data_IF_303796265052
#
_entry.id   IF_303796265052
#
_cell.length_a   1.000
_cell.length_b   1.000
_cell.length_c   1.000
_cell.angle_alpha   90.00
_cell.angle_beta   90.00
_cell.angle_gamma   90.00
#
_symmetry.space_group_name_H-M   'P 1'
#
loop_
_entity.id
_entity.type
_entity.pdbx_description
1 polymer ?
#
# COMPACT_ATOMS: atom_id res chain seq x y z
N UNK A 1 2.96 -15.29 15.78
CA UNK A 1 2.43 -13.54 16.14
C UNK A 1 0.83 -13.59 16.01
N UNK A 2 0.53 -12.80 17.17
CA UNK A 2 -0.98 -12.57 17.25
C UNK A 2 -1.22 -11.81 15.72
N UNK A 3 -2.50 -11.54 15.01
CA UNK A 3 -2.97 -11.00 14.35
C UNK A 3 -3.03 -9.55 14.69
N UNK A 4 -3.36 -9.30 15.94
CA UNK A 4 -3.20 -7.49 17.03
C UNK A 4 -1.83 -7.17 16.62
N UNK A 5 -1.09 -8.01 16.94
CA UNK A 5 0.40 -7.80 17.36
C UNK A 5 1.40 -7.11 15.69
N UNK A 6 0.77 -8.52 14.68
CA UNK A 6 1.40 -7.62 13.12
C UNK A 6 0.92 -6.67 12.69
N UNK A 7 -0.54 -6.29 13.10
CA UNK A 7 -0.88 -4.48 12.83
C UNK A 7 -0.47 -3.34 13.29
N UNK A 8 0.19 -3.30 14.35
CA UNK A 8 0.25 -2.46 15.29
C UNK A 8 1.88 -2.68 14.47
N UNK A 9 2.32 -3.50 14.38
CA UNK A 9 3.73 -3.59 14.00
C UNK A 9 4.15 -2.89 13.02
N UNK A 10 3.36 -3.03 12.09
CA UNK A 10 3.17 -2.83 10.26
C UNK A 10 3.00 -1.23 10.67
N UNK A 11 2.21 -0.55 11.52
CA UNK A 11 2.36 0.74 11.90
C UNK A 11 3.04 1.62 12.27
N UNK A 12 3.66 0.80 13.35
CA UNK A 12 5.34 1.49 13.72
C UNK A 12 6.38 1.19 12.62
N UNK A 13 6.39 0.60 12.06
CA UNK A 13 7.45 0.55 10.57
C UNK A 13 7.05 1.62 9.79
N UNK A 14 5.85 1.79 9.60
CA UNK A 14 4.91 2.54 9.12
C UNK A 14 5.03 4.23 9.35
N UNK A 15 5.58 4.50 10.47
CA UNK A 15 5.22 5.66 11.10
C UNK A 15 7.00 6.30 10.86
N UNK A 16 7.94 4.88 11.25
CA UNK A 16 9.30 5.33 10.93
C UNK A 16 9.87 5.87 9.73
N UNK A 17 8.89 5.83 8.64
CA UNK A 17 9.37 6.24 7.59
C UNK A 17 9.19 7.82 7.43
N UNK A 18 8.15 8.50 8.41
CA UNK A 18 7.51 10.05 8.22
C UNK A 18 8.59 10.63 8.07
N UNK A 19 8.68 11.54 7.52
CA UNK A 19 9.38 13.07 7.11
C UNK A 19 10.65 12.07 5.98
N UNK A 20 10.26 10.81 5.25
CA UNK A 20 11.57 10.09 4.40
C UNK A 20 11.10 10.87 3.26
N UNK A 21 11.99 11.22 1.76
CA UNK A 21 11.54 12.17 0.64
C UNK A 21 11.02 10.94 0.08
N UNK A 22 9.86 11.93 -1.08
CA UNK A 22 8.89 11.32 -1.65
C UNK A 22 10.21 10.79 -2.80
N UNK A 23 10.62 9.56 -3.62
CA UNK A 23 10.79 9.46 -4.85
C UNK A 23 10.22 9.27 -6.07
N UNK A 24 10.45 10.80 -6.80
CA UNK A 24 9.97 11.08 -7.67
C UNK A 24 10.53 10.34 -9.12
N UNK A 25 11.07 9.15 -9.17
CA UNK A 25 11.13 8.30 -10.43
C UNK A 25 10.52 7.34 -10.51
N UNK A 26 10.34 7.74 -11.99
CA UNK A 26 9.06 7.15 -12.44
C UNK A 26 8.60 5.89 -12.39
N UNK A 27 9.34 4.73 -12.56
CA UNK A 27 9.32 3.66 -12.08
C UNK A 27 9.32 2.90 -10.62
N UNK A 28 9.95 3.96 -9.84
CA UNK A 28 10.56 3.72 -8.70
C UNK A 28 12.47 3.73 -8.54
N UNK A 29 12.78 4.35 -7.83
CA UNK A 29 14.12 4.33 -7.71
C UNK A 29 14.78 3.03 -7.27
N UNK A 30 14.33 2.26 -6.35
CA UNK A 30 14.08 0.57 -6.32
C UNK A 30 14.71 -0.13 -7.16
N UNK A 31 13.93 0.18 -8.22
CA UNK A 31 13.50 -0.51 -9.81
C UNK A 31 14.54 -0.21 -10.77
N UNK A 32 14.76 1.04 -10.32
CA UNK A 32 15.57 1.76 -11.77
C UNK A 32 17.23 1.53 -11.34
N UNK A 33 17.85 1.45 -10.19
CA UNK A 33 19.06 1.05 -9.01
C UNK A 33 19.19 -0.56 -9.56
N UNK A 34 17.83 -1.29 -9.75
CA UNK A 34 17.86 -2.85 -9.06
C UNK A 34 18.33 -3.68 -8.30
N UNK A 35 17.49 -2.70 -7.06
CA UNK A 35 17.95 -3.30 -5.00
C UNK A 35 16.69 -3.02 -4.77
N UNK A 36 16.92 -4.25 -3.45
CA UNK A 36 15.87 -4.59 -3.18
C UNK A 36 15.63 -3.33 -1.93
N UNK A 37 16.74 -2.64 -1.51
CA UNK A 37 16.46 -1.56 -0.75
C UNK A 37 17.01 -0.58 -0.86
N UNK A 38 16.26 0.86 -0.36
CA UNK A 38 16.16 2.29 -0.85
C UNK A 38 15.34 3.06 -0.11
N UNK A 39 15.95 3.30 1.20
CA UNK A 39 15.15 3.70 1.82
C UNK A 39 15.50 5.17 2.18
N UNK A 40 16.02 5.13 1.09
CA UNK A 40 16.38 6.90 1.08
C UNK A 40 15.47 8.02 0.09
N UNK A 41 14.69 7.08 -0.44
CA UNK A 41 13.22 7.80 -0.73
C UNK A 41 12.29 6.58 -1.09
N UNK A 42 10.81 7.19 -1.12
CA UNK A 42 9.83 6.41 -0.98
C UNK A 42 8.42 6.89 -1.47
N UNK A 43 8.05 6.19 -2.81
CA UNK A 43 6.88 6.03 -3.09
C UNK A 43 5.87 4.94 -2.54
N UNK A 44 4.31 5.24 -2.95
CA UNK A 44 3.42 4.61 -1.89
C UNK A 44 3.52 3.04 -1.61
N UNK A 45 3.75 2.76 -2.95
CA UNK A 45 4.00 1.00 -3.17
C UNK A 45 4.79 0.88 -1.88
N UNK A 46 6.20 1.19 -2.21
CA UNK A 46 7.43 0.74 -1.80
C UNK A 46 7.41 1.01 0.02
N UNK A 47 6.79 2.63 0.32
CA UNK A 47 6.15 2.31 1.88
C UNK A 47 5.48 1.29 2.16
N UNK A 48 4.64 1.27 1.59
CA UNK A 48 3.88 -0.42 2.21
C UNK A 48 4.56 -1.57 2.15
N UNK A 49 5.63 -2.40 1.01
CA UNK A 49 6.42 -3.21 1.31
C UNK A 49 7.27 -3.24 2.01
N UNK A 50 7.62 -2.10 2.29
CA UNK A 50 9.27 -1.69 3.73
C UNK A 50 8.11 -1.87 4.80
N UNK A 51 7.59 -1.59 4.87
CA UNK A 51 6.47 -1.47 6.54
C UNK A 51 6.18 -2.67 6.90
N UNK A 52 5.59 -3.84 5.54
CA UNK A 52 5.26 -4.72 5.84
C UNK A 52 6.25 -6.09 5.98
N UNK A 53 7.29 -5.90 5.28
CA UNK A 53 8.58 -6.35 5.47
C UNK A 53 9.37 -6.68 6.74
N UNK A 54 9.26 -5.27 7.05
CA UNK A 54 9.85 -4.93 8.64
C UNK A 54 9.10 -5.56 9.41
N UNK A 55 7.87 -5.29 9.57
CA UNK A 55 7.13 -5.81 10.56
C UNK A 55 7.05 -7.09 10.97
N UNK A 56 7.22 -8.01 9.27
CA UNK A 56 6.95 -9.07 9.11
C UNK A 56 8.12 -10.09 9.62
N UNK A 57 9.41 -9.33 9.32
CA UNK A 57 10.88 -10.05 9.87
C UNK A 57 10.60 -10.22 11.20
N UNK A 58 11.46 -11.52 11.21
CA UNK A 58 11.86 -12.38 12.61
C UNK A 58 13.51 -12.62 12.79
N UNK A 59 13.98 -14.01 13.46
CA UNK A 59 14.92 -14.49 12.95
C UNK A 59 15.17 -15.73 12.37
N UNK A 60 14.29 -15.59 11.58
CA UNK A 60 14.58 -16.95 10.54
C UNK A 60 13.68 -16.18 8.89
N UNK A 61 13.70 -15.38 8.97
CA UNK A 61 13.03 -14.68 7.52
C UNK A 61 13.65 -12.95 7.59
N UNK A 62 14.56 -12.54 7.15
CA UNK A 62 15.11 -11.52 6.53
C UNK A 62 14.32 -10.90 5.97
N UNK A 63 14.51 -9.26 6.57
CA UNK A 63 13.68 -8.58 5.37
C UNK A 63 14.01 -8.29 3.98
N UNK A 64 14.92 -9.32 3.66
CA UNK A 64 15.52 -9.41 2.07
C UNK A 64 14.49 -10.05 1.11
N UNK A 65 14.58 -11.46 2.54
CA UNK A 65 13.90 -12.72 1.85
C UNK A 65 12.46 -12.51 1.49
N UNK A 66 12.05 -11.60 2.70
CA UNK A 66 10.35 -11.42 2.52
C UNK A 66 10.34 -9.98 1.73
N UNK A 67 11.26 -9.38 0.95
CA UNK A 67 10.74 -8.71 -0.16
C UNK A 67 10.51 -9.45 -1.26
N UNK A 68 11.69 -10.41 -1.63
CA UNK A 68 11.77 -11.21 -2.33
C UNK A 68 10.35 -12.26 -2.68
N UNK A 69 9.80 -12.69 -1.90
CA UNK A 69 8.88 -13.13 -1.51
C UNK A 69 7.44 -12.55 -2.20
N UNK A 70 7.78 -11.44 -1.56
CA UNK A 70 6.13 -10.56 -1.54
C UNK A 70 5.95 -9.66 -2.47
N UNK A 71 7.01 -9.15 -3.13
CA UNK A 71 6.85 -8.14 -4.03
C UNK A 71 6.86 -8.48 -5.27
N UNK A 72 7.34 -9.74 -5.44
CA UNK A 72 7.14 -10.67 -7.08
C UNK A 72 5.88 -11.25 -7.17
N UNK A 73 4.96 -11.45 -8.22
CA UNK A 73 4.03 -12.29 -8.54
C UNK A 73 4.33 -13.98 -8.02
N UNK A 74 5.75 -14.27 -8.79
CA UNK A 74 6.57 -15.60 -8.02
C UNK A 74 7.57 -15.40 -6.78
N UNK A 75 8.95 -15.40 -7.33
CA UNK A 75 9.82 -14.44 -6.64
C UNK A 75 10.74 -14.27 -6.73
N UNK A 76 11.57 -12.88 -6.47
CA UNK A 76 12.31 -12.36 -6.73
C UNK A 76 13.98 -12.73 -7.32
N UNK A 77 14.41 -12.71 -7.70
CA UNK A 77 15.77 -13.56 -8.49
C UNK A 77 16.89 -12.11 -8.11
N UNK A 78 18.07 -12.66 -7.31
CA UNK A 78 19.38 -12.05 -7.48
C UNK A 78 20.55 -12.39 -8.29
N UNK A 79 20.99 -11.51 -9.00
CA UNK A 79 22.45 -12.48 -9.59
C UNK A 79 23.77 -11.97 -8.49
N UNK A 80 25.02 -12.36 -9.10
CA UNK A 80 25.96 -12.50 -8.44
C UNK A 80 26.07 -11.06 -7.85
N UNK A 81 25.96 -10.38 -7.86
CA UNK A 81 26.17 -8.28 -7.22
C UNK A 81 24.88 -8.56 -6.49
N UNK A 82 23.99 -9.62 -5.96
CA UNK A 82 22.91 -8.57 -5.19
C UNK A 82 21.89 -7.83 -5.95
N UNK A 83 22.11 -8.15 -7.22
CA UNK A 83 20.94 -6.92 -7.98
C UNK A 83 19.82 -8.15 -8.51
N UNK A 84 19.11 -7.35 -8.27
CA UNK A 84 17.23 -7.79 -8.76
C UNK A 84 17.38 -7.95 -10.35
N UNK A 85 17.55 -9.19 -10.74
CA UNK A 85 17.04 -9.42 -12.40
C UNK A 85 15.83 -9.73 -12.94
N UNK A 86 15.03 -9.93 -12.56
CA UNK A 86 13.32 -10.26 -12.60
C UNK A 86 12.45 -9.17 -12.11
N UNK A 87 12.65 -7.54 -12.12
CA UNK A 87 11.71 -6.45 -11.87
C UNK A 87 10.85 -6.65 -12.62
N UNK A 88 10.46 -7.16 -13.56
CA UNK A 88 9.11 -7.02 -14.45
C UNK A 88 8.26 -8.18 -13.50
N UNK A 89 8.93 -8.78 -13.31
CA UNK A 89 7.40 -9.80 -12.69
C UNK A 89 6.72 -9.11 -11.34
N UNK A 90 7.90 -7.68 -10.51
CA UNK A 90 6.62 -7.70 -9.64
C UNK A 90 5.40 -7.18 -9.65
N UNK A 91 5.10 -6.90 -8.39
CA UNK A 91 3.27 -6.24 -8.49
C UNK A 91 3.70 -4.89 -9.02
N UNK A 92 3.25 -4.59 -10.44
CA UNK A 92 3.38 -3.12 -10.70
C UNK A 92 1.80 -2.41 -10.80
N UNK A 93 0.89 -2.98 -9.98
CA UNK A 93 -0.45 -2.31 -10.04
C UNK A 93 -0.64 -2.84 -8.72
N UNK A 94 -1.39 -1.97 -7.83
CA UNK A 94 -1.88 -2.41 -6.47
C UNK A 94 -3.10 -3.15 -6.43
N UNK A 95 -4.06 -3.26 -7.29
CA UNK A 95 -5.06 -4.11 -7.53
C UNK A 95 -4.37 -5.23 -7.41
N UNK A 96 -2.75 -5.61 -8.12
CA UNK A 96 -2.84 -7.55 -7.82
C UNK A 96 -1.94 -7.45 -6.65
N UNK A 97 -1.71 -6.88 -5.68
CA UNK A 97 -1.27 -6.85 -4.79
C UNK A 97 -2.39 -7.58 -3.46
N UNK A 98 -3.38 -6.98 -4.07
CA UNK A 98 -4.65 -7.38 -3.65
C UNK A 98 -5.66 -8.70 -3.15
N UNK A 99 -5.39 -8.92 -4.83
CA UNK A 99 -5.86 -10.13 -5.25
C UNK A 99 -4.82 -11.56 -5.15
N UNK A 100 -3.40 -11.28 -4.92
CA UNK A 100 -2.47 -12.28 -4.66
C UNK A 100 -2.60 -12.37 -3.43
N UNK A 101 -3.33 -12.32 -2.21
CA UNK A 101 -3.47 -12.08 -0.84
C UNK A 101 -2.10 -12.52 -0.24
N UNK A 102 -0.96 -11.70 -0.75
CA UNK A 102 0.33 -12.10 0.02
C UNK A 102 0.58 -10.58 1.04
N UNK A 103 -0.60 -9.77 0.63
CA UNK A 103 -0.60 -8.03 1.07
C UNK A 103 -1.85 -8.48 2.10
N UNK A 104 -2.08 -9.31 2.96
CA UNK A 104 -2.94 -9.03 3.83
C UNK A 104 -4.69 -10.01 2.70
N UNK A 105 -5.47 -10.25 3.84
CA UNK A 105 -6.70 -10.50 3.25
C UNK A 105 -7.84 -9.44 2.88
N UNK A 106 -8.39 -9.37 1.91
CA UNK A 106 -9.60 -8.31 1.49
C UNK A 106 -10.54 -8.64 2.45
N UNK A 107 -10.37 -7.29 3.27
CA UNK A 107 -11.70 -7.26 4.54
C UNK A 107 -12.64 -6.05 4.16
N UNK A 108 -13.12 -5.54 2.43
CA UNK A 108 -13.28 -4.30 2.44
C UNK A 108 -15.19 -4.79 2.37
N UNK A 109 -15.57 -5.84 2.23
CA UNK A 109 -17.25 -6.17 2.44
C UNK A 109 -17.44 -6.31 3.82
N UNK A 110 -16.36 -7.07 4.38
CA UNK A 110 -16.96 -7.00 6.40
C UNK A 110 -16.82 -5.82 7.03
N UNK A 111 -16.36 -4.65 6.19
CA UNK A 111 -16.45 -3.23 7.13
C UNK A 111 -17.59 -2.77 7.68
N UNK A 112 -18.74 -3.60 8.34
CA UNK A 112 -19.96 -2.73 8.79
C UNK A 112 -20.80 -1.97 8.07
N UNK A 113 -20.29 -1.38 6.10
CA UNK A 113 -21.43 -0.96 5.45
C UNK A 113 -21.83 -1.57 4.37
N UNK A 114 -22.29 -0.79 3.18
CA UNK A 114 -22.68 -1.68 2.28
C UNK A 114 -21.37 -1.45 0.85
N UNK A 115 -21.18 -2.11 0.42
CA UNK A 115 -19.88 -1.82 -0.84
C UNK A 115 -21.21 -1.72 -2.12
N UNK A 116 -20.16 -0.95 -3.32
CA UNK A 116 -20.73 -1.19 -4.48
C UNK A 116 -19.97 -1.65 -4.91
N UNK A 117 -20.49 -1.90 -6.53
CA UNK A 117 -19.82 -2.54 -7.61
C UNK A 117 -19.27 -1.66 -8.50
N UNK A 118 -18.36 -1.47 -8.72
CA UNK A 118 -17.60 -0.47 -10.37
C UNK A 118 -16.87 -1.37 -11.33
N UNK A 119 -16.79 -0.83 -12.41
CA UNK A 119 -16.39 -1.46 -13.25
C UNK A 119 -14.94 -2.05 -13.00
N UNK A 120 -14.33 -3.30 -13.34
CA UNK A 120 -12.67 -3.29 -12.77
C UNK A 120 -12.27 -3.04 -14.43
N UNK A 121 -11.14 -3.29 -14.81
CA UNK A 121 -10.42 -3.39 -15.96
C UNK A 121 -9.28 -4.83 -15.94
N UNK A 122 -8.17 -5.04 -16.69
CA UNK A 122 -7.16 -5.76 -16.84
C UNK A 122 -7.51 -7.02 -16.71
N UNK A 123 -8.75 -7.90 -16.85
CA UNK A 123 -8.85 -8.75 -17.00
C UNK A 123 -10.36 -8.91 -15.63
N UNK A 124 -10.24 -8.04 -14.90
CA UNK A 124 -11.06 -7.84 -13.50
C UNK A 124 -12.68 -7.05 -14.06
N UNK A 125 -13.74 -7.84 -14.38
CA UNK A 125 -14.85 -7.33 -15.07
C UNK A 125 -15.12 -6.42 -13.73
N UNK A 126 -15.35 -6.94 -12.51
CA UNK A 126 -16.30 -5.97 -11.74
C UNK A 126 -14.88 -5.60 -10.34
N UNK A 127 -15.10 -4.09 -9.67
CA UNK A 127 -14.69 -4.51 -8.09
C UNK A 127 -15.66 -3.85 -7.43
N UNK A 128 -15.09 -3.99 -6.19
CA UNK A 128 -16.45 -3.58 -5.05
C UNK A 128 -15.62 -2.94 -3.91
N UNK A 129 -15.87 -1.83 -3.94
CA UNK A 129 -15.66 -0.74 -3.18
C UNK A 129 -16.32 -0.31 -1.71
N UNK A 130 -15.67 0.04 -1.02
CA UNK A 130 -16.38 1.10 0.15
C UNK A 130 -16.55 2.46 -0.66
N UNK A 131 -17.37 3.32 -0.87
CA UNK A 131 -17.94 4.63 -1.31
C UNK A 131 -17.03 5.65 -0.67
N UNK A 132 -16.66 6.96 -1.06
CA UNK A 132 -15.90 7.95 -0.22
C UNK A 132 -17.19 8.33 1.32
N UNK A 133 -18.62 8.60 0.80
CA UNK A 133 -19.04 8.62 2.04
C UNK A 133 -19.74 7.84 2.99
N UNK A 134 -19.24 6.77 2.72
CA UNK A 134 -19.47 5.64 3.59
C UNK A 134 -18.37 5.56 4.71
N UNK A 135 -16.72 5.75 4.28
CA UNK A 135 -15.45 6.00 4.97
C UNK A 135 -15.92 6.10 6.72
N UNK A 136 -16.48 7.43 6.58
CA UNK A 136 -16.60 7.86 8.21
C UNK A 136 -17.34 6.91 8.89
N UNK A 137 -18.38 5.83 8.63
CA UNK A 137 -19.12 4.66 8.79
C UNK A 137 -18.16 3.72 9.67
N UNK A 138 -16.83 3.75 9.12
CA UNK A 138 -16.06 2.77 9.26
C UNK A 138 -14.89 2.76 9.97
N UNK A 139 -14.41 3.93 10.54
CA UNK A 139 -13.16 4.31 11.37
C UNK A 139 -13.00 3.45 12.63
N UNK A 140 -14.35 2.79 13.41
CA UNK A 140 -14.25 2.16 14.19
C UNK A 140 -13.91 1.10 14.06
N UNK A 141 -14.23 0.19 12.73
CA UNK A 141 -14.23 -0.83 12.79
C UNK A 141 -11.80 -1.40 11.59
N UNK A 142 -11.85 0.31 11.10
CA UNK A 142 -10.42 -0.15 11.16
C UNK A 142 -9.22 -0.44 12.52
N UNK A 143 -7.87 -1.32 12.13
CA UNK A 143 -6.98 -1.37 12.97
C UNK A 143 -5.66 -0.83 12.52
N UNK A 144 -5.24 -0.57 13.52
CA UNK A 144 -3.72 -0.35 12.67
C UNK A 144 -3.12 -1.34 11.84
N UNK A 145 -2.24 -1.00 11.07
CA UNK A 145 -2.14 -2.02 10.28
C UNK A 145 -2.90 -2.19 8.92
N UNK A 146 -4.11 -1.62 8.83
CA UNK A 146 -5.24 -2.26 7.79
C UNK A 146 -4.12 -1.36 6.65
N UNK A 147 -4.23 -1.61 5.58
CA UNK A 147 -3.67 -1.36 4.17
C UNK A 147 -4.65 -0.73 3.37
N UNK A 148 -5.17 0.46 2.83
CA UNK A 148 -6.02 0.98 2.56
C UNK A 148 -5.38 1.70 0.71
N UNK A 149 -6.55 1.10 -0.33
CA UNK A 149 -6.20 1.10 -1.48
C UNK A 149 -6.94 1.90 -1.91
N UNK A 150 -6.81 3.02 -2.43
CA UNK A 150 -7.84 4.35 -2.85
C UNK A 150 -8.00 4.06 -4.50
N UNK A 151 -9.39 4.17 -5.13
CA UNK A 151 -10.07 3.99 -5.90
C UNK A 151 -9.78 4.80 -6.78
N UNK A 152 -9.01 4.74 -8.18
CA UNK A 152 -9.35 5.83 -9.23
C UNK A 152 -10.98 5.76 -9.75
N UNK A 153 -11.58 6.53 -9.91
CA UNK A 153 -12.96 7.07 -11.32
C UNK A 153 -12.67 6.26 -12.72
N UNK A 154 -13.34 5.50 -13.07
CA UNK A 154 -13.23 4.89 -13.81
C UNK A 154 -13.04 5.52 -15.02
N UNK A 155 -13.37 6.70 -15.28
CA UNK A 155 -13.30 8.11 -16.00
C UNK A 155 -12.04 8.99 -16.31
N UNK A 156 -11.26 8.03 -15.45
CA UNK A 156 -9.64 8.83 -14.94
C UNK A 156 -8.49 7.71 -14.99
N UNK A 157 -9.07 6.67 -15.07
CA UNK A 157 -7.89 5.66 -15.72
C UNK A 157 -7.17 5.28 -16.10
N UNK A 158 -5.43 5.83 -16.54
CA UNK A 158 -4.68 5.63 -17.30
C UNK A 158 -4.15 4.05 -17.68
N UNK A 159 -4.00 2.99 -19.01
CA UNK A 159 -3.82 2.31 -18.60
C UNK A 159 -4.22 1.08 -18.01
N UNK A 160 -5.57 1.62 -17.58
CA UNK A 160 -6.48 0.66 -16.90
C UNK A 160 -6.26 0.37 -15.44
N UNK A 161 -5.44 1.22 -14.37
CA UNK A 161 -4.71 0.96 -13.13
C UNK A 161 -6.17 1.38 -12.36
N UNK A 162 -6.64 0.58 -11.25
CA UNK A 162 -7.80 0.36 -10.40
C UNK A 162 -7.39 1.51 -9.59
N UNK A 163 -5.64 1.43 -8.67
CA UNK A 163 -5.82 1.91 -7.39
C UNK A 163 -4.87 2.80 -7.59
N UNK A 164 -5.30 4.02 -7.38
CA UNK A 164 -4.48 5.10 -7.61
C UNK A 164 -3.34 5.81 -6.46
N UNK A 165 -3.73 5.27 -5.35
CA UNK A 165 -3.01 5.56 -4.18
C UNK A 165 -2.60 4.18 -3.01
N UNK A 166 -2.12 4.48 -1.92
CA UNK A 166 -2.15 3.32 -0.88
C UNK A 166 -1.69 4.45 0.09
N UNK A 167 -1.48 3.73 1.31
CA UNK A 167 -0.90 3.88 2.46
C UNK A 167 -1.70 2.97 4.20
N UNK A 168 -1.35 3.36 5.11
CA UNK A 168 -1.21 2.21 6.06
C UNK A 168 -1.87 3.00 7.03
N UNK A 169 -3.02 2.52 7.89
CA UNK A 169 -3.94 3.00 9.14
C UNK A 169 -3.03 2.51 10.60
N UNK A 170 -2.77 3.86 11.02
CA UNK A 170 -2.69 3.99 12.73
C UNK A 170 -4.09 4.38 13.51
N UNK A 171 -4.40 3.37 14.40
CA UNK A 171 -5.13 3.76 15.24
C UNK A 171 -4.71 4.26 16.39
N UNK A 172 -5.04 5.59 16.97
CA UNK A 172 -4.39 6.54 18.37
C UNK A 172 -5.33 7.31 19.06
N UNK A 173 -5.40 7.12 20.31
CA UNK A 173 -6.43 8.09 20.77
C UNK A 173 -8.08 7.77 20.14
N UNK A 174 -8.33 6.87 19.57
CA UNK A 174 -9.34 6.68 18.91
C UNK A 174 -9.81 7.06 17.69
N UNK A 175 -8.63 7.81 16.82
CA UNK A 175 -8.70 8.33 15.55
C UNK A 175 -8.01 7.43 14.95
N UNK A 176 -8.50 7.66 13.96
CA UNK A 176 -7.76 7.12 12.46
C UNK A 176 -6.62 7.93 11.59
N UNK A 177 -5.56 7.40 11.55
CA UNK A 177 -4.57 8.01 10.71
C UNK A 177 -4.01 7.17 9.41
N UNK A 178 -3.95 8.03 8.32
CA UNK A 178 -3.37 7.90 7.19
C UNK A 178 -1.51 7.88 7.27
N UNK A 179 -0.89 6.85 7.27
CA UNK A 179 0.64 7.02 6.92
C UNK A 179 0.70 7.05 5.15
N UNK A 180 0.98 7.67 4.95
CA UNK A 180 1.87 7.97 3.01
C UNK A 180 2.72 7.93 2.47
N UNK A 181 3.21 8.24 1.64
CA UNK A 181 3.98 8.89 0.59
C UNK A 181 3.41 9.59 0.02
N UNK A 182 3.25 10.93 0.35
CA UNK A 182 3.18 12.04 -0.61
C UNK A 182 3.48 12.92 -1.41
N UNK A 183 3.37 12.55 -2.96
CA UNK A 183 4.10 13.75 -3.89
C UNK A 183 3.65 13.08 -4.88
N UNK A 184 4.98 13.17 -5.75
CA UNK A 184 4.33 13.12 -7.49
C UNK A 184 5.68 12.95 -8.06
N UNK A 185 5.65 11.56 -9.16
CA UNK A 185 6.40 11.03 -10.00
C UNK A 185 6.86 12.24 -10.52
N UNK A 186 7.86 12.69 -11.62
CA UNK A 186 7.76 12.97 -12.78
C UNK A 186 7.96 14.76 -12.91
N UNK A 187 7.92 15.11 -11.23
CA UNK A 187 8.07 16.45 -11.30
C UNK A 187 9.52 16.92 -10.09
N UNK A 188 10.05 17.86 -10.09
CA UNK A 188 10.84 18.00 -8.80
C UNK A 188 10.51 19.09 -7.49
N UNK A 189 9.16 18.52 -7.55
CA UNK A 189 8.70 19.35 -6.50
C UNK A 189 8.71 17.72 -6.00
N UNK A 190 9.49 18.17 -3.90
CA UNK A 190 9.29 17.21 -3.19
C UNK A 190 8.39 16.91 -2.77
N UNK A 191 7.87 15.53 -1.95
CA UNK A 191 7.24 15.08 -1.46
C UNK A 191 7.86 14.00 0.24
N UNK A 192 6.89 13.22 0.47
CA UNK A 192 7.55 13.24 2.17
C UNK A 192 6.58 12.13 2.34
N UNK A 193 6.67 10.90 3.01
CA UNK A 193 6.16 10.66 3.95
C UNK A 193 5.30 11.19 4.66
N UNK A 194 3.92 11.07 5.19
CA UNK A 194 3.19 11.65 6.00
C UNK A 194 2.01 11.19 6.71
N UNK A 195 2.01 11.30 8.49
CA UNK A 195 1.17 11.16 8.76
C UNK A 195 -0.15 12.13 9.27
N UNK A 196 -1.12 11.51 8.38
CA UNK A 196 -2.38 13.03 8.25
C UNK A 196 -3.59 12.31 9.09
N UNK A 197 -5.00 12.88 9.24
CA UNK A 197 -5.92 12.30 9.35
C UNK A 197 -6.50 11.22 8.23
N UNK A 198 -7.12 10.32 8.33
CA UNK A 198 -7.46 9.73 7.83
C UNK A 198 -9.25 10.03 6.86
N UNK A 199 -9.83 10.86 7.00
CA UNK A 199 -11.13 11.47 7.41
C UNK A 199 -11.02 12.21 6.51
N UNK A 200 -10.23 13.34 7.07
CA UNK A 200 -10.03 14.50 6.20
C UNK A 200 -9.21 14.06 4.87
N UNK A 201 -8.46 13.57 4.91
CA UNK A 201 -7.73 12.58 3.62
C UNK A 201 -8.74 12.42 2.32
N UNK A 202 -9.81 11.48 2.76
CA UNK A 202 -10.68 11.33 2.36
C UNK A 202 -11.29 12.22 1.65
N UNK A 203 -11.69 13.30 2.51
CA UNK A 203 -12.71 14.25 2.04
C UNK A 203 -12.07 14.94 0.98
N UNK A 204 -11.36 15.29 0.95
CA UNK A 204 -9.96 16.27 0.11
C UNK A 204 -9.52 15.57 -0.85
N UNK A 205 -9.53 14.41 -1.22
CA UNK A 205 -8.85 13.58 -2.21
C UNK A 205 -10.12 13.27 -3.42
N UNK A 206 -9.95 13.16 -4.51
CA UNK A 206 -10.32 12.77 -5.56
C UNK A 206 -10.70 11.61 -5.60
N UNK A 207 -10.94 10.70 -5.35
CA UNK A 207 -10.90 9.24 -5.46
C UNK A 207 -12.07 8.78 -4.90
N UNK A 208 -12.76 7.87 -5.39
CA UNK A 208 -13.96 7.36 -5.68
C UNK A 208 -14.73 6.41 -4.36
N UNK A 209 -13.54 5.78 -3.53
CA UNK A 209 -13.75 4.81 -2.75
C UNK A 209 -12.52 4.13 -2.27
N UNK A 210 -12.77 3.25 -1.29
CA UNK A 210 -11.19 2.52 -0.90
C UNK A 210 -11.77 0.97 -1.19
N UNK A 211 -10.57 0.21 -0.92
CA UNK A 211 -10.33 -1.11 -0.58
C UNK A 211 -9.45 -0.81 0.60
N UNK A 212 -9.71 -2.36 1.39
CA UNK A 212 -8.97 -2.52 2.09
C UNK A 212 -8.08 -4.40 2.84
N UNK A 213 -7.10 -3.68 2.43
CA UNK A 213 -6.56 -5.59 3.60
C UNK A 213 -6.08 -5.49 4.26
N UNK A 214 -6.12 -6.76 5.57
CA UNK A 214 -5.59 -6.88 6.79
C UNK A 214 -4.48 -8.12 6.80
N UNK A 215 -3.61 -8.38 7.42
CA UNK A 215 -3.25 -9.50 8.31
C UNK A 215 -3.85 -10.04 9.14
N UNK A 216 -3.98 -11.36 8.97
CA UNK A 216 -5.21 -11.95 9.79
C UNK A 216 -4.28 -12.90 10.42
#
# INVERSE_FOLDING_TARGET
>A
MDSSEIGERIAYYAESFIGTPYDTDSLGAYVTNKVIIYDSAIDCMYHVFRSVELAMADSYNSPVELALEKRFLTHGILDNLGRVVNYDERFQYAEDMIYSCKWGVNITGQLSVSTIKIKGDRGIDNVEIIEREKIPKIIDNLRSGDIIYFIKSVEKRVVGEIIGHLGIIKKEGGQAFLIHASGKKNINVGGEVKKVSFVEYCAQMAFIGINVTRFL
#
